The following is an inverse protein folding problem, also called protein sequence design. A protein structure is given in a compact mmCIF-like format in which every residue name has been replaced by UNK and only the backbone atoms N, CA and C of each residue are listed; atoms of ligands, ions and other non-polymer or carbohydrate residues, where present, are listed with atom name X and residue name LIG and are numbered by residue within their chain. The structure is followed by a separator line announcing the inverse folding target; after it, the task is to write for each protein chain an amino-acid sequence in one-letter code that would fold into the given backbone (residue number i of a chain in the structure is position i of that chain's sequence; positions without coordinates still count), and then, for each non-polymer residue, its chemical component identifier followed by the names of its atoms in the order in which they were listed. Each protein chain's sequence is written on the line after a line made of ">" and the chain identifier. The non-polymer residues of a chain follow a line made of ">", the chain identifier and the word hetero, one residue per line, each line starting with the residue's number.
data_IF_175671054647
#
_entry.id   IF_175671054647
#
_cell.length_a   1.000
_cell.length_b   1.000
_cell.length_c   1.000
_cell.angle_alpha   90.00
_cell.angle_beta   90.00
_cell.angle_gamma   90.00
#
_symmetry.space_group_name_H-M   'P 1'
#
loop_
_entity.id
_entity.type
_entity.pdbx_description
1 polymer ?
#
# COMPACT_ATOMS: atom_id res chain seq x y z
N UNK A 1 -21.75 -0.73 -17.10
CA UNK A 1 -21.26 -2.20 -15.54
C UNK A 1 -20.64 -1.69 -15.00
N UNK A 2 -20.14 -1.40 -13.94
CA UNK A 2 -19.14 -0.87 -12.62
C UNK A 2 -18.31 -1.27 -13.28
N UNK A 3 -16.68 -0.78 -13.57
CA UNK A 3 -15.21 -1.45 -13.82
C UNK A 3 -14.64 -1.98 -12.00
N UNK A 4 -13.40 -2.94 -12.84
CA UNK A 4 -13.25 -3.78 -11.47
C UNK A 4 -12.69 -2.43 -10.58
N UNK A 5 -12.71 -2.92 -9.19
CA UNK A 5 -12.28 -1.42 -8.45
C UNK A 5 -11.35 -1.90 -7.44
N UNK A 6 -9.85 -1.11 -7.30
CA UNK A 6 -8.91 -1.53 -6.54
C UNK A 6 -8.87 -0.22 -5.26
N UNK A 7 -8.58 -0.91 -3.87
CA UNK A 7 -8.20 0.17 -3.21
C UNK A 7 -6.62 -0.40 -2.66
N UNK A 8 -6.28 0.91 -2.81
CA UNK A 8 -4.50 0.65 -2.47
C UNK A 8 -3.98 1.48 -1.41
N UNK A 9 -4.09 0.56 -0.41
CA UNK A 9 -3.39 1.24 0.92
C UNK A 9 -1.77 1.02 0.55
N UNK A 10 -1.30 2.70 0.97
CA UNK A 10 -0.18 3.24 0.35
C UNK A 10 0.38 3.58 1.74
N UNK A 11 1.73 3.84 1.82
CA UNK A 11 2.64 4.28 2.74
C UNK A 11 3.84 4.48 2.28
N UNK A 12 4.63 6.12 2.13
CA UNK A 12 5.45 6.07 1.13
C UNK A 12 6.89 5.53 1.77
N UNK A 13 7.26 5.07 2.93
CA UNK A 13 8.21 4.80 3.87
C UNK A 13 8.32 3.08 3.00
N UNK A 14 7.54 2.02 2.09
CA UNK A 14 7.22 0.99 1.78
C UNK A 14 7.66 1.27 0.41
N UNK A 15 8.89 0.39 0.10
CA UNK A 15 9.04 0.20 -1.26
C UNK A 15 8.69 -0.53 -2.06
N UNK A 16 7.47 -1.51 -1.60
CA UNK A 16 6.59 -2.48 -2.12
C UNK A 16 5.69 -1.65 -2.85
N UNK A 17 5.18 -0.57 -1.48
CA UNK A 17 3.77 0.27 -2.01
C UNK A 17 4.09 1.09 -3.12
N UNK A 18 5.34 1.53 -3.42
CA UNK A 18 5.51 2.39 -4.14
C UNK A 18 5.84 1.90 -5.81
N UNK A 19 6.40 0.37 -5.90
CA UNK A 19 6.38 -0.32 -6.84
C UNK A 19 4.96 -0.47 -7.16
N UNK A 20 3.65 -1.04 -6.63
CA UNK A 20 2.18 -1.03 -6.70
C UNK A 20 2.12 0.46 -7.19
N UNK A 21 1.78 1.07 -6.38
CA UNK A 21 1.14 2.87 -6.81
C UNK A 21 2.07 3.16 -8.38
N UNK A 22 3.03 2.87 -8.78
CA UNK A 22 4.01 3.19 -10.11
C UNK A 22 2.99 2.29 -10.96
N UNK A 23 2.96 0.86 -11.00
CA UNK A 23 1.96 -0.11 -11.94
C UNK A 23 0.85 0.24 -11.87
N UNK A 24 0.22 0.74 -10.81
CA UNK A 24 -1.16 1.12 -10.88
C UNK A 24 -1.66 2.41 -11.91
N UNK A 25 -0.55 2.67 -12.18
CA UNK A 25 -0.72 4.23 -12.65
C UNK A 25 -0.36 4.47 -14.05
N UNK A 26 0.97 3.31 -14.49
CA UNK A 26 1.43 3.55 -15.58
C UNK A 26 0.86 2.31 -16.45
N UNK A 27 0.65 1.31 -16.01
CA UNK A 27 0.13 -0.24 -16.43
C UNK A 27 -0.95 -0.23 -17.30
N UNK A 28 -0.93 -0.36 -18.60
CA UNK A 28 -2.43 -0.22 -18.95
C UNK A 28 -3.42 -1.53 -18.52
N UNK A 29 -2.95 -2.44 -18.11
CA UNK A 29 -3.76 -3.87 -17.28
C UNK A 29 -4.10 -3.32 -16.22
N UNK A 30 -4.27 -2.03 -16.25
CA UNK A 30 -5.19 -1.31 -14.93
C UNK A 30 -6.03 0.18 -15.33
N UNK A 31 -6.20 0.64 -17.18
CA UNK A 31 -6.54 1.03 -17.59
C UNK A 31 -8.12 1.43 -17.51
N UNK A 32 -8.89 0.63 -16.96
CA UNK A 32 -10.13 0.15 -17.08
C UNK A 32 -10.29 0.15 -15.36
N UNK A 33 -9.51 0.29 -14.49
CA UNK A 33 -10.43 -0.10 -13.07
C UNK A 33 -10.41 1.49 -12.54
N UNK A 34 -11.22 1.43 -11.26
CA UNK A 34 -11.28 2.50 -10.77
C UNK A 34 -10.60 2.36 -9.30
N UNK A 35 -9.58 3.34 -9.73
CA UNK A 35 -8.72 3.33 -8.29
C UNK A 35 -8.36 4.22 -7.10
N UNK A 36 -9.07 3.30 -5.97
CA UNK A 36 -8.37 4.91 -4.68
C UNK A 36 -7.64 4.33 -4.55
N UNK A 37 -6.62 5.64 -3.46
CA UNK A 37 -5.38 5.44 -3.03
C UNK A 37 -5.87 5.93 -1.47
N UNK A 38 -5.50 5.10 -0.53
CA UNK A 38 -5.76 5.52 0.53
C UNK A 38 -4.29 5.57 1.38
N UNK A 39 -3.94 6.55 2.08
CA UNK A 39 -2.45 6.68 2.65
C UNK A 39 -2.86 6.26 3.90
N UNK A 40 -2.12 5.64 4.46
CA UNK A 40 -1.39 4.65 6.04
C UNK A 40 -0.50 5.03 6.62
N UNK A 41 -0.25 5.42 8.05
CA UNK A 41 1.00 4.96 8.39
C UNK A 41 1.04 3.39 9.07
N UNK A 42 2.34 2.79 8.21
CA UNK A 42 2.77 1.42 8.26
C UNK A 42 2.96 1.28 9.41
N UNK A 43 3.90 2.19 10.38
CA UNK A 43 4.53 1.59 11.40
C UNK A 43 3.25 1.86 12.68
N UNK A 44 2.38 2.66 11.94
CA UNK A 44 0.29 2.26 13.43
C UNK A 44 0.29 1.02 13.03
N UNK A 45 0.07 0.74 11.72
CA UNK A 45 -0.36 -0.71 11.24
C UNK A 45 0.35 -1.90 11.71
N UNK A 46 1.41 -1.80 11.69
CA UNK A 46 2.43 -2.99 12.65
C UNK A 46 2.01 -2.78 13.98
N UNK A 47 2.10 -1.89 14.52
CA UNK A 47 1.67 -1.68 16.09
C UNK A 47 0.12 -2.60 16.35
N UNK A 48 -0.69 -1.66 15.99
CA UNK A 48 -2.06 -2.10 15.97
C UNK A 48 -2.16 -4.32 15.46
N UNK A 49 -1.20 -4.69 14.83
CA UNK A 49 -1.52 -5.76 14.34
C UNK A 49 -0.36 -6.86 14.99
N UNK A 50 0.45 -6.00 16.11
CA UNK A 50 1.68 -6.59 16.84
C UNK A 50 2.40 -7.33 15.94
N UNK A 51 2.84 -6.91 14.61
CA UNK A 51 4.17 -7.05 14.12
C UNK A 51 5.11 -6.35 14.37
N UNK A 52 5.69 -7.02 15.71
CA UNK A 52 7.33 -6.49 16.03
C UNK A 52 8.22 -7.04 15.02
N UNK A 53 9.22 -6.00 14.27
CA UNK A 53 10.67 -5.95 13.84
C UNK A 53 11.46 -7.11 14.43
N UNK A 54 12.05 -7.85 13.62
CA UNK A 54 12.65 -8.66 14.22
C UNK A 54 13.93 -8.28 15.05
N UNK A 55 14.50 -7.21 15.26
CA UNK A 55 15.74 -6.52 15.71
C UNK A 55 14.84 -5.67 16.87
N UNK A 56 14.15 -6.24 18.14
CA UNK A 56 13.57 -4.79 18.59
C UNK A 56 14.36 -3.51 19.09
N UNK A 57 13.84 -2.63 19.26
CA UNK A 57 14.63 -1.42 19.77
C UNK A 57 15.46 -1.65 21.05
N UNK A 58 16.32 -2.03 21.67
CA UNK A 58 17.02 -2.27 22.72
C UNK A 58 16.97 -0.62 23.39
N UNK A 59 16.39 0.14 24.12
CA UNK A 59 16.97 1.40 24.90
C UNK A 59 18.15 0.50 25.58
#
# INVERSE_FOLDING_TARGET
>A
MSGPKITCYFDIVSPFAYIAFHVLQNSPAFAKCEITYVPILLGGLMNACGNSPPIPHQE
#
